data_IF_440694171739
#
_entry.id   IF_440694171739
#
_cell.length_a   1.000
_cell.length_b   1.000
_cell.length_c   1.000
_cell.angle_alpha   90.00
_cell.angle_beta   90.00
_cell.angle_gamma   90.00
#
_symmetry.space_group_name_H-M   'P 1'
#
loop_
_entity.id
_entity.type
_entity.pdbx_description
1 polymer ?
#
# COMPACT_ATOMS: atom_id res chain seq x y z
N UNK A 1 -13.33 14.68 11.52
CA UNK A 1 -13.83 13.58 11.45
C UNK A 1 -14.86 13.07 11.77
N UNK A 2 -15.96 13.69 12.08
CA UNK A 2 -16.76 13.21 12.58
C UNK A 2 -18.49 13.22 11.92
N UNK A 3 -18.17 13.38 10.92
CA UNK A 3 -19.47 13.29 9.75
C UNK A 3 -19.75 12.64 8.71
N UNK A 4 -18.63 11.72 8.59
CA UNK A 4 -18.41 10.55 7.52
C UNK A 4 -17.95 9.35 8.35
N UNK A 5 -18.98 8.81 8.26
CA UNK A 5 -17.60 7.23 8.90
C UNK A 5 -16.67 6.59 7.94
N UNK A 6 -16.36 6.20 8.67
CA UNK A 6 -14.83 5.26 8.04
C UNK A 6 -15.07 4.61 6.71
N UNK A 7 -16.08 3.85 6.48
CA UNK A 7 -16.45 3.26 4.92
C UNK A 7 -16.80 4.43 4.22
N UNK A 8 -17.38 5.05 4.23
CA UNK A 8 -17.61 6.51 3.35
C UNK A 8 -16.73 7.00 2.73
N UNK A 9 -15.76 7.43 3.98
CA UNK A 9 -14.29 8.10 3.45
C UNK A 9 -13.84 7.14 2.55
N UNK A 10 -13.44 5.98 2.72
CA UNK A 10 -12.65 4.99 1.51
C UNK A 10 -13.31 5.17 0.45
N UNK A 11 -14.62 4.63 0.47
CA UNK A 11 -15.52 4.52 -1.02
C UNK A 11 -15.62 5.89 -1.16
N UNK A 12 -15.26 7.02 -1.29
CA UNK A 12 -15.03 8.27 -1.74
C UNK A 12 -13.96 8.44 -2.60
N UNK A 13 -12.67 8.07 -1.42
CA UNK A 13 -11.54 8.19 -1.65
C UNK A 13 -10.90 7.17 -3.19
N UNK A 14 -11.46 5.97 -3.04
CA UNK A 14 -10.89 4.98 -3.72
C UNK A 14 -11.43 5.26 -4.93
N UNK A 15 -13.11 5.62 -4.91
CA UNK A 15 -13.85 5.74 -6.69
C UNK A 15 -13.01 6.98 -7.35
N UNK A 16 -12.77 8.19 -6.29
CA UNK A 16 -12.06 9.25 -6.69
C UNK A 16 -10.84 8.56 -7.71
N UNK A 17 -10.17 7.96 -7.26
CA UNK A 17 -8.79 7.67 -7.25
C UNK A 17 -8.76 6.49 -8.80
N UNK A 18 -10.55 5.57 -8.37
CA UNK A 18 -10.14 4.56 -9.21
C UNK A 18 -11.01 5.43 -10.66
N UNK A 19 -11.42 6.81 -10.97
CA UNK A 19 -11.86 7.66 -12.12
C UNK A 19 -10.49 8.13 -12.19
N UNK A 20 -9.56 8.58 -11.60
CA UNK A 20 -8.62 9.29 -12.49
C UNK A 20 -7.79 8.60 -12.80
N UNK A 21 -7.31 7.09 -12.01
CA UNK A 21 -6.39 6.17 -12.86
C UNK A 21 -7.36 5.68 -14.11
N UNK A 22 -8.74 5.38 -14.04
CA UNK A 22 -8.79 5.16 -15.45
C UNK A 22 -8.71 5.89 -16.44
N UNK A 23 -9.16 7.14 -16.74
CA UNK A 23 -9.11 8.36 -17.09
C UNK A 23 -7.56 8.46 -17.33
N UNK A 24 -6.95 8.61 -17.02
CA UNK A 24 -5.29 8.37 -17.36
C UNK A 24 -5.04 7.15 -18.03
N UNK A 25 -5.19 6.08 -17.65
CA UNK A 25 -4.53 5.16 -18.95
C UNK A 25 -5.55 5.43 -20.15
N UNK A 26 -6.65 5.79 -20.05
CA UNK A 26 -7.38 5.75 -21.28
C UNK A 26 -6.85 6.86 -22.03
N UNK A 27 -6.34 8.05 -21.73
CA UNK A 27 -5.50 8.66 -22.01
C UNK A 27 -4.12 8.50 -22.63
N UNK A 28 -3.52 7.78 -21.78
CA UNK A 28 -2.40 7.58 -22.22
C UNK A 28 -2.22 5.89 -23.13
N UNK A 29 -2.75 5.48 -22.93
CA UNK A 29 -2.63 3.63 -23.42
C UNK A 29 -3.66 3.59 -24.55
N UNK A 30 -4.70 4.60 -24.48
CA UNK A 30 -5.91 4.10 -25.49
C UNK A 30 -7.03 3.74 -25.66
N UNK A 31 -8.20 3.24 -25.74
CA UNK A 31 -9.36 2.19 -25.19
C UNK A 31 -9.03 0.95 -26.38
N UNK A 32 -8.16 1.20 -27.23
CA UNK A 32 -8.32 -0.01 -28.46
C UNK A 32 -7.27 -1.46 -27.33
N UNK A 33 -6.38 -0.81 -26.61
CA UNK A 33 -5.20 -1.65 -25.84
C UNK A 33 -5.75 -2.51 -24.98
N UNK A 34 -6.81 -2.01 -24.58
CA UNK A 34 -7.87 -3.07 -23.54
C UNK A 34 -8.36 -4.39 -24.58
N UNK A 35 -9.10 -4.22 -25.37
CA UNK A 35 -9.76 -5.36 -26.60
C UNK A 35 -8.14 -6.31 -26.98
N UNK A 36 -6.78 -6.41 -26.83
CA UNK A 36 -5.79 -7.20 -27.09
C UNK A 36 -5.71 -7.87 -25.69
N UNK A 37 -6.41 -7.41 -24.19
CA UNK A 37 -6.03 -8.43 -23.35
C UNK A 37 -6.50 -9.66 -23.13
N UNK A 38 -5.80 -10.73 -22.85
CA UNK A 38 -6.69 -12.34 -22.58
C UNK A 38 -7.44 -12.23 -21.29
N UNK A 39 -8.52 -12.98 -20.57
CA UNK A 39 -8.99 -13.09 -19.82
C UNK A 39 -8.22 -13.55 -18.38
N UNK A 40 -7.10 -13.76 -18.77
CA UNK A 40 -6.07 -14.06 -17.26
C UNK A 40 -5.71 -13.31 -17.08
N UNK A 41 -5.25 -11.60 -17.82
CA UNK A 41 -5.01 -10.56 -17.69
C UNK A 41 -5.91 -9.66 -16.49
N UNK A 42 -7.61 -9.90 -16.96
CA UNK A 42 -8.70 -9.50 -16.62
C UNK A 42 -8.27 -10.11 -15.12
N UNK A 43 -8.34 -10.94 -14.87
CA UNK A 43 -9.03 -11.70 -13.29
C UNK A 43 -7.50 -11.62 -12.56
N UNK A 44 -5.96 -11.11 -13.06
CA UNK A 44 -4.97 -11.03 -12.02
C UNK A 44 -5.62 -9.29 -12.07
N UNK A 45 -5.63 -8.79 -13.03
CA UNK A 45 -6.21 -7.14 -12.11
C UNK A 45 -7.48 -7.27 -11.65
N UNK A 46 -8.43 -7.85 -11.61
CA UNK A 46 -9.25 -8.14 -10.57
C UNK A 46 -8.64 -8.24 -9.05
N UNK A 47 -7.89 -9.56 -9.13
CA UNK A 47 -7.50 -9.82 -7.83
C UNK A 47 -6.79 -8.83 -7.50
N UNK A 48 -5.49 -8.41 -8.32
CA UNK A 48 -5.00 -7.15 -7.04
C UNK A 48 -5.47 -6.00 -7.42
N UNK A 49 -6.24 -5.64 -7.99
CA UNK A 49 -7.70 -4.46 -7.60
C UNK A 49 -8.27 -4.85 -6.10
N UNK A 50 -9.02 -6.28 -5.67
CA UNK A 50 -9.71 -6.02 -4.68
C UNK A 50 -8.33 -6.44 -3.51
N UNK A 51 -7.80 -7.67 -3.75
CA UNK A 51 -6.69 -7.81 -2.27
C UNK A 51 -5.69 -6.87 -2.51
N UNK A 52 -5.20 -6.16 -3.52
CA UNK A 52 -3.96 -5.61 -3.38
C UNK A 52 -4.52 -3.64 -3.05
N UNK A 53 -5.66 -3.35 -3.07
CA UNK A 53 -5.97 -2.45 -2.68
C UNK A 53 -7.43 -2.13 -1.77
N UNK A 54 -8.69 -2.80 -2.25
CA UNK A 54 -9.76 -2.11 -1.89
C UNK A 54 -9.76 -2.53 0.16
N UNK A 55 -9.38 -3.81 0.02
CA UNK A 55 -9.56 -5.16 1.09
C UNK A 55 -8.20 -3.99 1.98
N UNK A 56 -7.10 -4.27 2.15
CA UNK A 56 -6.22 -3.01 2.47
C UNK A 56 -6.37 -1.57 2.95
N UNK A 57 -7.05 -0.92 1.82
CA UNK A 57 -7.55 0.02 2.09
C UNK A 57 -9.05 0.16 3.24
N UNK A 58 -9.89 -0.72 3.24
CA UNK A 58 -10.65 -0.56 4.09
C UNK A 58 -10.46 -1.15 5.59
N UNK A 59 -9.48 -2.22 5.73
CA UNK A 59 -8.78 -3.05 6.84
C UNK A 59 -7.69 -1.45 7.55
N UNK A 60 -6.93 -0.66 6.78
CA UNK A 60 -6.10 -0.01 7.24
C UNK A 60 -7.13 1.44 7.93
N UNK A 61 -8.11 1.63 7.06
CA UNK A 61 -9.39 3.06 7.70
C UNK A 61 -9.87 2.32 9.15
N UNK A 62 -10.38 0.68 9.13
CA UNK A 62 -10.89 0.48 10.21
C UNK A 62 -9.87 0.28 11.64
N UNK A 63 -8.59 0.05 11.41
CA UNK A 63 -7.50 0.35 12.61
C UNK A 63 -7.35 1.93 12.68
N UNK A 64 -7.59 2.65 11.49
CA UNK A 64 -7.66 4.25 12.51
C UNK A 64 -8.12 4.50 13.02
N UNK A 65 -9.62 3.99 12.23
CA UNK A 65 -10.50 4.56 13.44
C UNK A 65 -10.48 3.91 15.36
N UNK A 66 -9.92 2.73 14.90
CA UNK A 66 -9.96 2.27 16.36
C UNK A 66 -8.62 2.41 16.97
N UNK A 67 -7.55 2.00 16.84
CA UNK A 67 -6.62 2.65 17.82
C UNK A 67 -5.94 3.53 17.21
N UNK A 68 -5.85 4.11 16.10
CA UNK A 68 -5.63 5.98 16.12
C UNK A 68 -4.49 5.81 14.75
N UNK A 69 -4.45 6.71 14.31
CA UNK A 69 -2.99 7.29 13.21
C UNK A 69 -1.83 7.18 13.46
N UNK A 70 -1.43 7.16 14.51
CA UNK A 70 -0.47 7.31 15.81
C UNK A 70 0.02 5.46 15.63
N UNK A 71 -0.83 4.87 16.31
CA UNK A 71 -0.56 3.13 16.46
C UNK A 71 -0.72 2.91 14.84
N UNK A 72 -1.26 2.98 13.78
CA UNK A 72 -1.49 2.38 12.85
C UNK A 72 -0.09 2.44 12.04
N UNK A 73 0.08 4.02 11.87
CA UNK A 73 1.45 4.22 11.27
C UNK A 73 2.92 3.60 11.79
N UNK A 74 3.08 3.17 13.24
CA UNK A 74 4.03 2.20 14.28
C UNK A 74 3.95 1.10 13.60
N UNK A 75 2.26 0.28 13.34
CA UNK A 75 2.78 -1.22 12.65
C UNK A 75 2.82 -1.41 10.94
N UNK A 76 2.45 -0.15 10.23
CA UNK A 76 2.61 -0.08 9.15
C UNK A 76 3.98 -0.06 8.25
N UNK A 77 4.92 0.44 9.62
CA UNK A 77 6.34 0.57 9.39
C UNK A 77 6.65 -0.76 8.87
N UNK A 78 6.67 -1.46 9.48
CA UNK A 78 6.93 -3.21 9.11
C UNK A 78 6.90 -4.03 8.21
N UNK A 79 5.72 -3.21 7.10
CA UNK A 79 5.25 -2.89 6.11
C UNK A 79 6.48 -3.96 4.78
N UNK A 80 7.78 -2.39 4.78
CA UNK A 80 8.51 -2.61 4.13
C UNK A 80 9.59 -4.01 4.27
N UNK A 81 9.29 -4.60 5.38
CA UNK A 81 9.95 -5.81 6.38
C UNK A 81 9.65 -6.92 5.85
N UNK A 82 8.45 -6.60 5.69
CA UNK A 82 7.06 -8.20 4.90
C UNK A 82 7.81 -8.35 3.74
N UNK A 83 7.05 -6.92 3.30
CA UNK A 83 7.10 -7.10 1.46
C UNK A 83 8.93 -7.69 0.96
N UNK A 84 9.81 -7.37 1.77
CA UNK A 84 11.11 -7.84 1.23
C UNK A 84 11.24 -9.51 1.65
N UNK A 85 10.48 -10.20 2.82
CA UNK A 85 10.62 -11.37 3.03
C UNK A 85 10.00 -12.05 2.18
N UNK A 86 8.33 -11.81 1.98
CA UNK A 86 7.52 -12.36 0.72
C UNK A 86 8.50 -12.43 -0.55
N UNK A 87 8.75 -11.17 -1.17
CA UNK A 87 9.73 -10.98 -2.47
C UNK A 87 10.85 -11.98 -2.77
N UNK A 88 11.66 -11.99 -1.86
CA UNK A 88 12.68 -13.54 -1.56
C UNK A 88 11.60 -14.72 -1.58
N UNK A 89 11.12 -14.64 -0.59
CA UNK A 89 10.62 -16.24 0.09
C UNK A 89 9.47 -16.90 -1.39
N UNK A 90 8.24 -16.05 -2.01
CA UNK A 90 7.52 -15.91 -2.91
C UNK A 90 7.59 -15.94 -4.02
N UNK A 91 8.58 -14.71 -4.58
CA UNK A 91 8.99 -14.65 -5.72
C UNK A 91 10.04 -15.53 -6.33
N UNK A 92 10.98 -15.60 -5.11
CA UNK A 92 12.18 -16.25 -5.96
C UNK A 92 13.25 -15.64 -6.22
N UNK A 93 13.20 -14.45 -6.32
CA UNK A 93 13.84 -13.21 -7.17
C UNK A 93 15.67 -13.42 -6.54
N UNK A 94 16.50 -13.94 -7.22
CA UNK A 94 17.86 -13.74 -6.90
C UNK A 94 18.30 -12.71 -6.17
N UNK A 95 18.90 -13.03 -4.99
CA UNK A 95 19.39 -11.55 -4.40
C UNK A 95 20.65 -11.59 -4.70
N UNK A 96 21.37 -10.22 -5.73
CA UNK A 96 21.66 -9.40 -6.08
C UNK A 96 22.25 -8.44 -5.26
N UNK A 97 23.43 -8.06 -5.25
CA UNK A 97 24.07 -7.03 -4.46
C UNK A 97 23.56 -5.78 -4.32
N UNK A 98 22.49 -5.64 -5.90
CA UNK A 98 21.98 -4.11 -5.96
C UNK A 98 20.35 -4.51 -4.45
N UNK A 99 20.19 -5.83 -4.75
CA UNK A 99 18.98 -6.40 -3.90
C UNK A 99 19.42 -6.17 -2.59
N UNK A 100 20.67 -6.55 -1.75
CA UNK A 100 21.10 -5.67 -0.86
C UNK A 100 21.49 -4.83 -0.36
N UNK A 101 21.75 -4.16 -1.26
CA UNK A 101 22.09 -2.29 -0.83
C UNK A 101 20.68 -1.58 -1.01
N UNK A 102 19.87 -2.42 -1.36
CA UNK A 102 18.42 -1.08 -1.24
C UNK A 102 17.57 -1.68 -0.16
N UNK A 103 17.15 -3.60 0.22
CA UNK A 103 17.11 -3.97 1.46
C UNK A 103 18.02 -2.96 2.51
N UNK A 104 19.28 -2.61 2.69
CA UNK A 104 20.11 -1.96 4.05
C UNK A 104 19.48 -1.00 4.09
N UNK A 105 18.92 0.24 2.76
CA UNK A 105 18.71 1.28 3.02
C UNK A 105 16.91 1.16 3.15
N UNK A 106 16.38 0.49 2.68
CA UNK A 106 15.02 0.01 3.34
C UNK A 106 14.95 -0.11 4.70
N UNK A 107 15.94 -0.75 5.11
CA UNK A 107 15.90 -1.33 7.12
C UNK A 107 16.47 -0.22 7.58
N UNK A 108 17.13 0.33 7.64
CA UNK A 108 17.92 1.49 7.80
C UNK A 108 17.00 2.94 7.59
N UNK A 109 16.02 2.86 6.75
CA UNK A 109 15.24 4.06 6.69
C UNK A 109 13.75 3.99 7.65
N UNK A 110 13.49 2.75 8.01
CA UNK A 110 12.33 2.17 8.75
C UNK A 110 13.04 2.07 10.38
N UNK A 111 14.36 1.74 10.26
CA UNK A 111 14.96 1.54 11.72
C UNK A 111 14.83 3.04 12.47
N UNK A 112 15.53 4.48 11.14
CA UNK A 112 15.11 5.87 12.06
C UNK A 112 13.85 6.09 11.86
N UNK A 113 13.05 5.64 11.28
CA UNK A 113 11.59 6.25 11.65
C UNK A 113 10.89 5.71 12.83
N UNK A 114 11.49 4.14 13.34
CA UNK A 114 10.79 3.86 14.29
C UNK A 114 11.56 4.46 15.67
N UNK A 115 12.37 4.91 15.22
CA UNK A 115 13.16 5.69 16.30
C UNK A 115 13.19 6.78 16.64
N UNK A 116 12.73 7.45 15.23
CA UNK A 116 11.87 9.12 15.32
C UNK A 116 10.85 8.82 16.23
N UNK A 117 9.59 7.56 15.91
CA UNK A 117 8.68 7.79 16.63
C UNK A 117 8.97 7.33 18.36
N UNK A 118 9.62 6.58 18.24
CA UNK A 118 9.75 6.51 19.90
C UNK A 118 10.42 7.38 21.00
N UNK A 119 11.09 8.49 19.74
CA UNK A 119 11.72 9.82 20.71
C UNK A 119 10.71 10.46 20.89
N UNK A 120 9.82 10.70 19.88
CA UNK A 120 8.34 11.72 20.63
C UNK A 120 7.64 10.77 20.96
N UNK A 121 7.94 9.83 21.84
CA UNK A 121 6.62 9.07 23.09
C UNK A 121 7.30 9.50 24.09
N UNK A 122 9.00 10.30 24.15
CA UNK A 122 9.51 10.42 25.52
C UNK A 122 9.15 11.38 26.05
N UNK A 123 9.12 12.42 24.73
CA UNK A 123 8.34 13.85 25.28
C UNK A 123 7.14 14.28 25.66
N UNK A 124 6.74 14.10 27.00
CA UNK A 124 5.65 14.23 27.12
C UNK A 124 5.39 15.92 27.13
N UNK A 125 4.77 16.87 25.89
CA UNK A 125 3.98 18.43 26.42
C UNK A 125 2.82 18.13 26.68
#
# INVERSE_FOLDING_TARGET
MKLIGSGLFTCIGMSTAAVLAITQSLVVDGPATYAGFTPYIWSLGLMLGIFGTVLPSFLLNTAISRIGPQATSSTASFGPVITIVLAVLVLGEAFTWIHAMGTALVLLGSWLFARLESQNRRKPT
#
